data_IF_410929169343
#
_entry.id   IF_410929169343
#
_cell.length_a   1.000
_cell.length_b   1.000
_cell.length_c   1.000
_cell.angle_alpha   90.00
_cell.angle_beta   90.00
_cell.angle_gamma   90.00
#
_symmetry.space_group_name_H-M   'P 1'
#
loop_
_entity.id
_entity.type
_entity.pdbx_description
1 polymer ?
#
# COMPACT_ATOMS: atom_id res chain seq x y z
N UNK A 1 0.11 -22.06 -2.87
CA UNK A 1 -0.46 -20.93 -3.42
C UNK A 1 0.68 -20.49 -4.81
N UNK A 2 0.27 -20.61 -6.13
CA UNK A 2 1.23 -20.61 -6.85
C UNK A 2 0.95 -18.58 -6.81
N UNK A 3 2.00 -18.50 -6.98
CA UNK A 3 2.26 -16.67 -6.65
C UNK A 3 2.52 -15.93 -8.06
N UNK A 4 0.92 -16.32 -8.95
CA UNK A 4 0.62 -15.41 -10.19
C UNK A 4 0.99 -13.62 -9.71
N UNK A 5 1.81 -13.39 -10.75
CA UNK A 5 2.12 -11.74 -11.10
C UNK A 5 0.52 -11.35 -11.75
N UNK A 6 -0.05 -10.43 -10.98
CA UNK A 6 -1.10 -9.87 -11.58
C UNK A 6 -0.58 -8.42 -12.52
N UNK A 7 -1.41 -7.53 -13.39
CA UNK A 7 -1.05 -6.45 -14.13
C UNK A 7 -2.30 -6.02 -14.11
N UNK A 8 -2.18 -4.19 -14.49
CA UNK A 8 -3.60 -3.52 -14.27
C UNK A 8 -3.25 -2.69 -15.37
N UNK A 9 -4.03 -2.87 -16.68
CA UNK A 9 -3.98 -2.03 -18.14
C UNK A 9 -5.63 -1.71 -18.17
N UNK A 10 -5.74 -0.28 -18.09
CA UNK A 10 -6.98 0.81 -18.09
C UNK A 10 -7.45 0.21 -17.01
N UNK A 11 -7.17 -0.19 -15.80
CA UNK A 11 -7.71 0.22 -14.39
C UNK A 11 -8.33 -1.88 -14.32
N UNK A 12 -8.30 -2.23 -14.65
CA UNK A 12 -8.19 -3.66 -14.69
C UNK A 12 -7.58 -4.74 -14.44
N UNK A 13 -7.41 -5.57 -13.54
CA UNK A 13 -6.85 -6.27 -13.33
C UNK A 13 -7.01 -7.64 -13.33
N UNK A 14 -5.24 -8.46 -14.44
CA UNK A 14 -5.80 -9.89 -14.16
C UNK A 14 -4.36 -10.47 -14.14
N UNK A 15 -4.41 -11.78 -14.24
CA UNK A 15 -3.44 -12.50 -14.31
C UNK A 15 -2.16 -12.26 -15.43
N UNK A 16 -1.02 -12.15 -14.77
CA UNK A 16 -0.03 -11.80 -15.90
C UNK A 16 0.30 -13.03 -16.62
N UNK A 17 -0.19 -13.64 -17.79
CA UNK A 17 0.35 -14.21 -18.81
C UNK A 17 0.85 -14.33 -19.52
N UNK A 18 2.47 -14.04 -20.42
CA UNK A 18 2.67 -13.75 -21.48
C UNK A 18 3.62 -12.84 -21.11
N UNK A 19 4.34 -12.11 -22.44
CA UNK A 19 5.17 -10.83 -22.37
C UNK A 19 4.06 -9.46 -22.35
N UNK A 20 4.65 -9.12 -21.24
CA UNK A 20 3.53 -7.80 -20.76
C UNK A 20 4.00 -6.62 -21.22
N UNK A 21 2.87 -5.77 -21.36
CA UNK A 21 3.12 -4.14 -22.13
C UNK A 21 3.93 -3.73 -21.43
N UNK A 22 4.87 -2.71 -21.86
CA UNK A 22 5.76 -2.11 -21.00
C UNK A 22 5.28 -0.91 -19.96
N UNK A 23 3.92 -0.64 -20.35
CA UNK A 23 3.07 0.48 -19.63
C UNK A 23 2.13 -0.10 -18.32
N UNK A 24 2.16 -1.60 -18.37
CA UNK A 24 1.44 -2.02 -17.41
C UNK A 24 1.84 -2.21 -15.98
N UNK A 25 1.14 -2.00 -15.29
CA UNK A 25 1.32 -1.94 -14.23
C UNK A 25 1.65 -3.22 -13.16
N UNK A 26 2.67 -3.79 -12.91
CA UNK A 26 3.08 -5.25 -12.15
C UNK A 26 2.45 -5.17 -10.36
N UNK A 27 1.86 -6.48 -10.55
CA UNK A 27 1.53 -6.52 -9.07
C UNK A 27 2.31 -7.37 -8.32
N UNK A 28 2.71 -7.48 -7.65
CA UNK A 28 3.99 -8.79 -6.76
C UNK A 28 2.78 -9.18 -5.54
N UNK A 29 2.19 -10.65 -5.60
CA UNK A 29 1.70 -10.70 -4.74
C UNK A 29 2.51 -10.87 -3.21
N UNK A 30 1.58 -10.07 -2.59
CA UNK A 30 2.25 -9.91 -1.15
C UNK A 30 2.15 -11.26 -0.21
N UNK A 31 2.79 -11.92 0.52
CA UNK A 31 2.87 -13.09 1.08
C UNK A 31 2.18 -12.95 2.34
N UNK A 32 1.57 -11.62 2.75
CA UNK A 32 0.72 -11.26 3.90
C UNK A 32 -0.49 -11.22 3.31
N UNK A 33 -1.02 -12.25 4.28
CA UNK A 33 -2.84 -12.15 4.74
C UNK A 33 -3.35 -10.99 4.41
N UNK A 34 -4.60 -10.46 3.59
CA UNK A 34 -5.58 -9.48 3.84
C UNK A 34 -5.65 -8.86 5.44
N UNK A 35 -5.97 -9.74 6.44
CA UNK A 35 -5.50 -9.21 7.88
C UNK A 35 -4.46 -9.00 8.21
N UNK A 36 -3.20 -9.24 8.12
CA UNK A 36 -2.01 -8.48 7.98
C UNK A 36 -1.95 -6.80 7.44
N UNK A 37 -2.18 -6.95 6.25
CA UNK A 37 -2.20 -5.85 5.43
C UNK A 37 -3.03 -4.67 6.04
N UNK A 38 -4.40 -5.44 6.88
CA UNK A 38 -5.20 -4.23 7.59
C UNK A 38 -4.56 -4.09 9.09
N UNK A 39 -4.17 -5.14 9.48
CA UNK A 39 -3.61 -4.82 10.32
C UNK A 39 -2.13 -3.52 10.26
N UNK A 40 -1.26 -3.58 9.28
CA UNK A 40 -0.22 -2.75 9.09
C UNK A 40 -0.57 -1.48 8.94
N UNK A 41 -1.51 -1.42 8.21
CA UNK A 41 -2.23 -0.44 8.03
C UNK A 41 -2.99 0.65 9.10
N UNK A 42 -3.49 -0.10 9.78
CA UNK A 42 -4.03 0.32 10.83
C UNK A 42 -3.07 0.85 12.30
N UNK A 43 -1.77 0.52 11.86
CA UNK A 43 -0.81 0.96 12.78
C UNK A 43 0.26 1.86 12.38
N UNK A 44 0.37 1.47 11.04
CA UNK A 44 0.60 2.97 10.21
C UNK A 44 0.05 3.93 10.41
N UNK A 45 -1.53 4.28 10.45
CA UNK A 45 -2.27 5.55 10.39
C UNK A 45 -2.24 5.96 11.84
N UNK A 46 -2.25 5.01 13.09
CA UNK A 46 -1.81 5.55 14.92
C UNK A 46 -0.70 6.01 14.93
N UNK A 47 0.04 5.45 14.33
CA UNK A 47 2.16 6.16 14.14
C UNK A 47 1.53 7.98 13.58
N UNK A 48 0.79 7.81 11.93
CA UNK A 48 0.75 9.12 11.43
C UNK A 48 0.01 10.10 12.11
N UNK A 49 -1.34 9.43 12.70
CA UNK A 49 -1.78 10.76 13.52
C UNK A 49 -0.77 11.23 14.50
N UNK A 50 -0.60 10.41 15.84
CA UNK A 50 0.48 10.66 16.72
C UNK A 50 1.54 11.52 16.30
N UNK A 51 2.05 11.36 15.25
CA UNK A 51 3.26 12.46 14.47
C UNK A 51 2.48 13.50 13.90
N UNK A 52 1.76 13.54 13.42
CA UNK A 52 0.99 14.91 12.83
C UNK A 52 0.24 15.65 14.48
N UNK A 53 -0.26 14.82 15.22
CA UNK A 53 -0.47 15.68 16.54
C UNK A 53 0.57 16.34 17.33
N UNK A 54 1.81 15.89 17.39
CA UNK A 54 2.98 15.97 18.03
C UNK A 54 3.18 17.24 17.39
N UNK A 55 3.65 17.45 15.84
CA UNK A 55 4.17 18.67 15.13
C UNK A 55 3.17 19.42 15.17
N UNK A 56 1.64 19.25 15.15
CA UNK A 56 0.94 20.28 15.68
C UNK A 56 0.90 21.34 16.64
N UNK A 57 1.14 20.33 17.85
CA UNK A 57 1.11 20.81 19.30
C UNK A 57 2.39 21.73 19.50
N UNK A 58 3.76 21.25 18.54
CA UNK A 58 4.87 22.09 18.63
C UNK A 58 4.93 23.38 17.81
N UNK A 59 4.37 22.87 16.31
CA UNK A 59 3.81 24.12 15.67
C UNK A 59 2.83 25.33 16.03
N UNK A 60 2.38 24.98 17.03
CA UNK A 60 1.19 25.83 17.55
C UNK A 60 1.27 25.97 19.02
N UNK A 61 2.78 26.01 20.09
CA UNK A 61 3.46 26.64 20.70
C UNK A 61 3.82 27.73 20.18
N UNK A 62 3.31 28.98 20.48
CA UNK A 62 3.88 30.17 20.75
C UNK A 62 4.99 30.28 21.98
N UNK A 63 5.64 30.74 21.60
CA UNK A 63 7.19 31.12 22.12
C UNK A 63 6.68 31.31 23.69
#
# INVERSE_FOLDING_TARGET
MSSGVFVSKNGKVTEAIGTQPKEALLFAPSKKSSSQILQEQRIAMKRNNKRIKERFNEATKRV
#
